data_IF_817486753303
#
_entry.id   IF_817486753303
#
_cell.length_a   1.000
_cell.length_b   1.000
_cell.length_c   1.000
_cell.angle_alpha   90.00
_cell.angle_beta   90.00
_cell.angle_gamma   90.00
#
_symmetry.space_group_name_H-M   'P 1'
#
loop_
_entity.id
_entity.type
_entity.pdbx_description
1 polymer ?
#
# COMPACT_ATOMS: atom_id res chain seq x y z
N UNK A 1 3.62 -18.31 -2.59
CA UNK A 1 4.25 -17.17 -1.24
C UNK A 1 3.16 -16.58 -1.10
N UNK A 2 2.74 -16.61 -0.27
CA UNK A 2 1.20 -15.60 0.29
C UNK A 2 1.93 -13.97 0.16
N UNK A 3 0.30 -13.15 -0.40
CA UNK A 3 1.33 -11.71 -0.79
C UNK A 3 0.71 -11.04 0.99
N UNK A 4 1.40 -10.71 1.21
CA UNK A 4 0.96 -9.79 2.50
C UNK A 4 1.08 -8.97 2.28
N UNK A 5 -0.52 -8.44 2.99
CA UNK A 5 -0.89 -7.84 3.47
C UNK A 5 -1.44 -6.84 4.92
N UNK A 6 -0.46 -5.74 5.26
CA UNK A 6 -0.70 -5.01 5.90
C UNK A 6 -1.48 -3.45 5.89
N UNK A 7 -1.86 -3.29 7.00
CA UNK A 7 -2.47 -2.19 6.70
C UNK A 7 -2.98 -1.68 7.85
N UNK A 8 -3.42 -0.29 8.23
CA UNK A 8 -3.83 0.29 9.80
C UNK A 8 -4.63 1.67 8.87
N UNK A 9 -5.67 1.75 9.56
CA UNK A 9 -6.62 3.19 9.50
C UNK A 9 -6.22 4.53 9.89
N UNK A 10 -5.44 5.04 9.44
CA UNK A 10 -5.10 6.36 9.94
C UNK A 10 -6.17 7.45 10.30
N UNK A 11 -7.43 7.37 9.37
CA UNK A 11 -8.36 8.38 9.67
C UNK A 11 -9.92 7.59 9.54
N UNK A 12 -11.03 8.09 9.76
CA UNK A 12 -12.61 7.54 8.86
C UNK A 12 -12.29 7.43 7.07
N UNK A 13 -11.86 7.79 6.66
CA UNK A 13 -11.71 7.84 4.93
C UNK A 13 -10.15 7.31 4.63
N UNK A 14 -9.04 7.25 5.07
CA UNK A 14 -7.64 7.15 4.73
C UNK A 14 -7.27 5.64 5.27
N UNK A 15 -6.48 4.46 4.56
CA UNK A 15 -6.11 3.39 4.77
C UNK A 15 -4.82 3.51 4.55
N UNK A 16 -3.85 3.59 5.22
CA UNK A 16 -2.11 2.84 5.02
C UNK A 16 -2.33 1.68 4.73
N UNK A 17 -1.13 1.21 3.97
CA UNK A 17 -1.64 -0.05 3.46
C UNK A 17 -0.02 -0.29 2.84
N UNK A 18 0.58 -1.15 3.63
CA UNK A 18 1.77 -1.97 2.84
C UNK A 18 1.73 -3.61 2.00
N UNK A 19 1.57 -3.55 0.68
CA UNK A 19 1.00 -4.37 -0.28
C UNK A 19 1.92 -4.51 -1.38
N UNK A 20 1.80 -5.68 -1.88
CA UNK A 20 1.85 -5.68 -4.07
C UNK A 20 0.49 -4.61 -4.44
N UNK A 21 1.43 -4.41 -5.93
CA UNK A 21 -0.39 -2.86 -6.33
C UNK A 21 -0.47 -4.17 -7.35
N UNK A 22 -1.80 -4.46 -7.38
CA UNK A 22 -2.65 -4.79 -8.22
C UNK A 22 -3.17 -3.81 -9.62
N UNK A 23 -3.07 -4.25 -10.45
CA UNK A 23 -3.38 -3.33 -11.70
C UNK A 23 -4.54 -2.35 -11.58
N UNK A 24 -5.88 -3.10 -10.87
CA UNK A 24 -6.79 -1.84 -10.38
C UNK A 24 -6.27 -1.16 -9.44
N UNK A 25 -4.89 -0.69 -8.62
CA UNK A 25 -4.89 -0.03 -7.68
C UNK A 25 -3.65 1.19 -8.45
N UNK A 26 -2.99 0.32 -9.53
CA UNK A 26 -1.96 1.17 -10.39
C UNK A 26 -2.90 2.22 -10.86
N UNK A 27 -4.26 1.79 -11.93
CA UNK A 27 -5.05 2.38 -12.37
C UNK A 27 -5.74 3.60 -11.81
N UNK A 28 -5.24 3.80 -10.31
CA UNK A 28 -6.00 4.93 -9.31
C UNK A 28 -4.80 5.60 -8.56
N UNK A 29 -3.67 5.29 -9.18
CA UNK A 29 -2.89 5.90 -8.41
C UNK A 29 -2.73 7.13 -8.94
N UNK A 30 -2.22 8.04 -8.04
CA UNK A 30 -1.94 9.57 -8.72
C UNK A 30 -0.56 9.41 -9.60
N UNK A 31 0.64 8.45 -9.44
CA UNK A 31 1.30 8.83 -10.36
C UNK A 31 1.64 7.54 -11.45
N UNK A 32 2.40 7.60 -12.45
CA UNK A 32 2.70 6.72 -13.18
C UNK A 32 3.74 5.68 -12.86
N UNK A 33 3.15 4.02 -12.31
CA UNK A 33 3.69 3.11 -11.57
C UNK A 33 4.51 2.13 -12.84
N UNK A 34 5.74 2.30 -13.08
CA UNK A 34 6.78 1.57 -14.80
C UNK A 34 6.91 0.74 -14.07
N UNK A 35 7.03 0.47 -12.67
CA UNK A 35 6.99 -1.04 -12.20
C UNK A 35 6.71 -1.74 -10.85
N UNK A 36 5.08 -2.28 -11.38
CA UNK A 36 4.79 -2.40 -9.77
C UNK A 36 4.99 -3.86 -9.52
N UNK A 37 6.19 -4.44 -9.57
CA UNK A 37 7.01 -5.67 -8.92
C UNK A 37 7.12 -4.99 -7.20
N UNK A 38 7.35 -6.34 -6.47
CA UNK A 38 7.49 -5.83 -5.28
C UNK A 38 6.87 -5.08 -4.16
N UNK A 39 6.89 -4.62 -3.06
CA UNK A 39 5.84 -4.31 -1.68
C UNK A 39 6.10 -2.52 -2.22
N UNK A 40 4.45 -1.40 -1.88
CA UNK A 40 4.25 -0.47 -1.61
C UNK A 40 3.58 -0.19 -0.47
N UNK A 41 4.20 0.98 0.05
CA UNK A 41 3.56 1.78 0.84
C UNK A 41 2.66 2.79 0.41
N UNK A 42 1.35 2.57 0.45
CA UNK A 42 0.53 3.49 -0.27
C UNK A 42 -0.91 4.16 0.98
N UNK A 43 -1.53 4.91 0.75
CA UNK A 43 -2.61 5.12 1.17
C UNK A 43 -3.78 4.95 0.21
N UNK A 44 -4.74 4.63 0.60
CA UNK A 44 -6.19 4.30 -0.02
C UNK A 44 -7.19 5.32 0.49
N UNK A 45 -7.88 6.05 -0.46
CA UNK A 45 -8.89 7.09 0.02
C UNK A 45 -10.16 6.19 -0.24
N UNK A 46 -11.37 6.25 0.93
CA UNK A 46 -12.46 5.73 0.55
C UNK A 46 -12.61 5.11 1.89
N UNK A 47 -14.05 4.71 2.19
CA UNK A 47 -14.49 3.93 2.88
C UNK A 47 -14.72 2.28 2.77
N UNK A 48 -15.49 2.17 1.80
CA UNK A 48 -15.95 0.42 1.00
C UNK A 48 -15.06 0.38 -0.16
N UNK A 49 -14.44 0.96 -1.00
CA UNK A 49 -13.81 0.90 -1.72
C UNK A 49 -12.86 1.82 -2.50
N UNK A 50 -11.52 1.57 -2.95
CA UNK A 50 -10.81 2.69 -2.63
C UNK A 50 -11.39 3.63 -3.59
N UNK A 51 -11.18 4.84 -3.51
CA UNK A 51 -11.52 5.59 -4.88
C UNK A 51 -10.29 6.47 -4.93
N UNK A 52 -9.15 6.29 -4.46
CA UNK A 52 -7.90 6.96 -4.90
C UNK A 52 -6.73 6.34 -3.80
N UNK A 53 -5.40 6.24 -4.98
CA UNK A 53 -4.64 5.31 -4.34
C UNK A 53 -3.47 6.44 -4.05
N UNK A 54 -2.76 6.68 -3.18
CA UNK A 54 -1.76 8.07 -2.87
C UNK A 54 -0.34 7.04 -2.61
N UNK A 55 0.55 6.73 -3.27
CA UNK A 55 2.00 5.93 -3.25
C UNK A 55 2.83 6.78 -2.80
N UNK A 56 3.26 6.66 -1.64
CA UNK A 56 3.87 6.51 -0.39
C UNK A 56 6.01 6.80 -0.85
N UNK A 57 6.11 5.30 -1.14
CA UNK A 57 7.44 4.72 -1.29
C UNK A 57 7.22 3.42 -1.99
N UNK A 58 8.28 3.26 -2.62
CA UNK A 58 8.46 1.84 -3.57
C UNK A 58 9.34 0.81 -2.14
N UNK A 59 9.11 -0.61 -1.70
CA UNK A 59 9.65 -1.00 -0.60
C UNK A 59 10.67 -2.09 -1.30
N UNK A 60 11.84 -1.91 -0.90
CA UNK A 60 12.90 -2.89 -1.89
C UNK A 60 12.96 -4.20 -1.88
N UNK A 61 12.10 -4.58 -0.54
CA UNK A 61 12.31 -6.01 -0.08
C UNK A 61 11.47 -5.99 0.77
N UNK A 62 11.11 -7.50 1.28
CA UNK A 62 10.08 -8.37 2.02
C UNK A 62 10.78 -8.00 3.52
N UNK A 63 11.32 -8.65 3.66
CA UNK A 63 11.99 -7.54 5.44
C UNK A 63 12.06 -6.07 5.51
N UNK A 64 11.95 -5.55 4.13
CA UNK A 64 11.51 -4.01 4.58
C UNK A 64 10.18 -3.66 4.82
N UNK A 65 9.05 -4.41 4.27
CA UNK A 65 8.19 -4.17 4.12
C UNK A 65 7.28 -4.97 5.87
N UNK A 66 7.86 -6.07 6.34
CA UNK A 66 7.94 -6.41 7.87
C UNK A 66 8.43 -5.01 8.56
N UNK A 67 9.69 -4.58 8.47
CA UNK A 67 10.17 -3.75 9.32
C UNK A 67 9.19 -2.95 9.56
N UNK A 68 8.96 -2.05 8.49
CA UNK A 68 7.75 -0.96 8.36
C UNK A 68 6.21 -1.56 8.86
N UNK A 69 6.03 -2.77 8.47
CA UNK A 69 5.13 -3.21 9.49
C UNK A 69 4.92 -2.84 11.05
N UNK A 70 6.26 -3.40 11.39
CA UNK A 70 6.46 -3.28 12.87
C UNK A 70 6.66 -1.74 13.29
N UNK A 71 7.06 -0.77 12.56
CA UNK A 71 7.17 0.81 13.14
C UNK A 71 6.00 1.44 12.98
N UNK A 72 5.11 1.02 12.16
CA UNK A 72 3.74 1.85 11.71
C UNK A 72 2.98 1.05 12.24
N UNK A 73 2.81 -0.63 13.45
CA UNK A 73 2.02 -0.75 13.78
C UNK A 73 0.86 -1.38 13.02
N UNK A 74 1.40 -1.81 11.59
CA UNK A 74 0.27 -2.59 10.95
C UNK A 74 -0.16 -3.55 11.46
N UNK A 75 -1.23 -4.05 11.12
CA UNK A 75 -2.15 -5.70 11.16
C UNK A 75 -1.70 -6.19 10.19
#
# INVERSE_FOLDING_TARGET
MGEFYFSAQLDEQTTLCIAPLSDRRVELADTDVEDVSGYFLYKTHGRDEPEAVEILAKVTSEEAAFTLREMLRLD
#
